data_IF_054433721216
#
_entry.id   IF_054433721216
#
_cell.length_a   1.000
_cell.length_b   1.000
_cell.length_c   1.000
_cell.angle_alpha   90.00
_cell.angle_beta   90.00
_cell.angle_gamma   90.00
#
_symmetry.space_group_name_H-M   'P 1'
#
loop_
_entity.id
_entity.type
_entity.pdbx_description
1 polymer ?
#
# COMPACT_ATOMS: atom_id res chain seq x y z
N UNK A 1 -13.89 -37.98 0.42
CA UNK A 1 -13.59 -36.33 0.31
C UNK A 1 -13.48 -35.58 1.17
N UNK A 2 -12.51 -35.05 1.75
CA UNK A 2 -11.85 -34.38 2.60
C UNK A 2 -12.40 -33.17 2.88
N UNK A 3 -13.00 -32.54 4.03
CA UNK A 3 -14.01 -31.68 4.52
C UNK A 3 -12.78 -30.33 5.48
N UNK A 4 -12.81 -29.32 4.19
CA UNK A 4 -12.38 -27.91 4.43
C UNK A 4 -13.28 -27.63 5.76
N UNK A 5 -12.47 -26.67 6.74
CA UNK A 5 -12.81 -26.49 8.03
C UNK A 5 -13.67 -25.26 7.88
N UNK A 6 -14.28 -24.74 6.64
CA UNK A 6 -15.57 -24.02 6.31
C UNK A 6 -16.65 -24.62 6.12
N UNK A 7 -16.71 -26.46 6.25
CA UNK A 7 -17.87 -26.98 5.76
C UNK A 7 -17.85 -27.96 4.73
N UNK A 8 -17.39 -27.43 3.29
CA UNK A 8 -17.27 -27.69 2.16
C UNK A 8 -16.69 -28.98 1.95
N UNK A 9 -17.35 -29.52 0.95
CA UNK A 9 -16.23 -31.12 0.44
C UNK A 9 -15.46 -30.70 -0.56
N UNK A 10 -14.33 -31.18 -0.91
CA UNK A 10 -13.29 -30.72 -1.85
C UNK A 10 -13.11 -32.57 -2.42
N UNK A 11 -12.85 -32.70 -3.61
CA UNK A 11 -12.20 -33.38 -4.28
C UNK A 11 -10.58 -33.76 -4.23
N UNK A 12 -9.99 -32.31 -4.14
CA UNK A 12 -8.59 -32.77 -3.95
C UNK A 12 -8.10 -32.48 -2.33
N UNK A 13 -6.98 -32.93 -1.61
CA UNK A 13 -6.65 -33.38 -0.63
C UNK A 13 -5.86 -32.05 0.05
N UNK A 14 -4.92 -31.23 -0.68
CA UNK A 14 -4.18 -30.24 -0.19
C UNK A 14 -4.75 -28.78 -0.02
N UNK A 15 -5.73 -28.29 -1.01
CA UNK A 15 -6.87 -27.39 -0.49
C UNK A 15 -8.15 -27.54 -1.20
N UNK A 16 -8.89 -26.52 -0.84
CA UNK A 16 -10.36 -26.48 -0.87
C UNK A 16 -10.71 -25.96 -2.19
N UNK A 17 -11.14 -26.91 -3.15
CA UNK A 17 -11.51 -26.35 -4.35
C UNK A 17 -12.25 -25.42 -4.71
N UNK A 18 -13.45 -25.27 -3.52
CA UNK A 18 -14.66 -24.21 -3.39
C UNK A 18 -14.12 -23.19 -2.84
N UNK A 19 -13.02 -23.29 -1.69
CA UNK A 19 -12.80 -21.87 -1.17
C UNK A 19 -11.19 -21.73 -0.78
N UNK A 20 -10.48 -22.29 -1.46
CA UNK A 20 -8.82 -21.98 -1.81
C UNK A 20 -8.11 -22.27 -0.11
N UNK A 21 -8.91 -22.70 0.67
CA UNK A 21 -8.24 -23.07 2.16
C UNK A 21 -7.56 -24.42 2.09
N UNK A 22 -6.56 -24.37 2.87
CA UNK A 22 -5.78 -25.35 2.91
C UNK A 22 -6.31 -26.71 4.07
N UNK A 23 -6.29 -27.59 3.50
CA UNK A 23 -7.38 -28.82 3.64
C UNK A 23 -6.55 -29.30 4.89
N UNK A 24 -6.17 -29.15 6.15
CA UNK A 24 -5.47 -30.02 7.08
C UNK A 24 -5.43 -31.37 7.01
N UNK A 25 -4.21 -32.12 6.97
CA UNK A 25 -4.00 -33.50 7.01
C UNK A 25 -4.40 -33.93 8.44
N UNK A 26 -5.50 -34.86 8.82
CA UNK A 26 -5.17 -35.39 10.23
C UNK A 26 -4.73 -36.83 10.39
N UNK A 27 -3.28 -36.67 11.07
CA UNK A 27 -2.64 -38.01 10.85
C UNK A 27 -3.26 -39.18 12.08
N UNK A 28 -3.49 -40.25 11.89
CA UNK A 28 -4.22 -40.91 13.04
C UNK A 28 -3.51 -41.07 13.79
N UNK A 29 -3.88 -40.89 14.99
CA UNK A 29 -2.81 -41.16 16.18
C UNK A 29 -2.83 -42.99 16.43
N UNK A 30 -1.44 -43.53 15.84
CA UNK A 30 -1.19 -44.96 16.86
C UNK A 30 -0.74 -44.68 17.93
N UNK A 31 -1.25 -45.87 18.67
CA UNK A 31 -0.98 -46.32 19.80
C UNK A 31 -0.41 -47.26 20.02
N UNK A 32 0.96 -47.56 20.79
CA UNK A 32 1.40 -48.72 21.27
C UNK A 32 1.36 -48.87 23.32
N UNK A 33 1.55 -50.43 23.83
CA UNK A 33 0.95 -50.16 24.95
C UNK A 33 2.27 -49.65 26.15
N UNK A 34 1.71 -49.69 27.03
CA UNK A 34 2.39 -49.69 28.47
C UNK A 34 3.66 -50.73 28.72
N UNK A 35 4.99 -49.79 29.03
CA UNK A 35 6.08 -50.34 29.68
C UNK A 35 6.32 -48.96 30.75
N UNK A 36 7.33 -49.42 31.92
CA UNK A 36 7.30 -48.95 33.41
C UNK A 36 8.10 -47.80 33.46
N UNK A 37 8.44 -47.05 34.49
CA UNK A 37 9.34 -45.93 34.56
C UNK A 37 10.57 -46.75 34.64
N UNK A 38 11.30 -45.58 34.03
CA UNK A 38 12.74 -44.72 35.65
C UNK A 38 12.17 -43.41 35.17
N UNK A 39 13.06 -42.54 36.65
CA UNK A 39 12.87 -41.31 36.85
C UNK A 39 13.18 -40.28 35.70
N UNK A 40 13.30 -39.03 36.11
CA UNK A 40 12.69 -37.98 35.48
C UNK A 40 14.80 -37.03 35.39
N UNK A 41 15.23 -37.17 34.33
CA UNK A 41 15.83 -35.70 33.85
C UNK A 41 15.31 -34.36 34.58
N UNK A 42 16.38 -33.65 34.35
CA UNK A 42 15.92 -32.36 34.65
C UNK A 42 15.60 -31.24 33.39
N UNK A 43 14.61 -30.74 33.16
CA UNK A 43 14.25 -30.20 31.97
C UNK A 43 15.22 -29.14 31.44
N UNK A 44 15.37 -29.19 29.83
CA UNK A 44 16.14 -27.73 29.14
C UNK A 44 15.58 -26.47 29.55
N UNK A 45 15.75 -25.46 29.96
CA UNK A 45 15.34 -24.46 29.95
C UNK A 45 14.69 -24.14 28.10
N UNK A 46 13.80 -23.67 28.00
CA UNK A 46 12.66 -23.63 26.83
C UNK A 46 13.26 -22.06 26.38
N UNK A 47 13.51 -21.43 24.89
CA UNK A 47 13.44 -21.01 23.95
C UNK A 47 12.41 -19.41 24.93
N UNK A 48 13.32 -18.56 24.69
CA UNK A 48 11.81 -17.61 25.01
C UNK A 48 11.05 -17.23 23.97
N UNK A 49 10.01 -17.65 23.85
CA UNK A 49 8.54 -17.25 23.04
C UNK A 49 8.71 -15.84 22.32
N UNK A 50 8.73 -16.03 20.89
CA UNK A 50 8.64 -14.52 20.74
C UNK A 50 7.70 -13.69 21.19
N UNK A 51 7.54 -12.35 20.98
CA UNK A 51 6.45 -11.61 21.19
C UNK A 51 5.44 -11.85 20.32
N UNK A 52 4.26 -12.11 21.05
CA UNK A 52 3.31 -11.93 20.02
C UNK A 52 2.97 -10.89 19.07
N UNK A 53 1.98 -11.20 18.14
CA UNK A 53 2.02 -9.87 16.77
C UNK A 53 1.00 -8.84 17.84
N UNK A 54 1.55 -7.71 17.74
CA UNK A 54 0.45 -6.18 18.17
C UNK A 54 -0.93 -6.53 17.68
N UNK A 55 -2.32 -6.75 18.22
CA UNK A 55 -3.26 -6.86 18.48
C UNK A 55 -3.80 -5.91 18.00
N UNK A 56 -4.55 -5.70 16.62
CA UNK A 56 -5.09 -4.74 15.69
C UNK A 56 -5.73 -4.26 16.44
N UNK A 57 -5.19 -2.47 16.60
CA UNK A 57 -5.72 -1.64 17.20
C UNK A 57 -7.34 -0.93 16.68
N UNK A 58 -8.48 -1.82 17.25
CA UNK A 58 -9.85 -1.19 16.63
C UNK A 58 -9.86 0.30 17.01
N UNK A 59 -9.37 1.24 16.18
CA UNK A 59 -9.57 2.29 16.27
C UNK A 59 -11.40 2.65 16.31
N UNK A 60 -11.42 4.08 17.23
CA UNK A 60 -13.04 4.08 17.37
C UNK A 60 -13.96 4.51 15.84
N UNK A 61 -14.91 3.65 15.28
CA UNK A 61 -15.28 3.73 14.31
C UNK A 61 -16.45 4.76 14.75
N UNK A 62 -16.55 6.00 13.74
CA UNK A 62 -17.33 7.03 14.05
C UNK A 62 -16.66 8.17 14.47
N UNK A 63 -17.15 9.84 13.53
CA UNK A 63 -17.15 10.89 13.85
C UNK A 63 -16.32 11.83 12.04
N UNK A 64 -16.41 12.67 12.40
CA UNK A 64 -16.11 13.47 11.23
C UNK A 64 -14.37 13.39 10.82
N UNK A 65 -14.25 12.87 9.34
CA UNK A 65 -12.51 13.75 9.03
C UNK A 65 -12.17 14.90 9.20
N UNK A 66 -11.34 14.83 10.38
CA UNK A 66 -10.82 16.39 10.83
C UNK A 66 -10.26 17.36 9.82
N UNK A 67 -10.12 16.86 8.45
CA UNK A 67 -9.50 17.32 7.37
C UNK A 67 -10.55 18.08 6.23
N UNK A 68 -11.81 17.03 6.11
CA UNK A 68 -12.56 17.23 4.57
C UNK A 68 -14.03 17.16 5.96
N UNK A 69 -13.97 17.13 6.85
CA UNK A 69 -15.60 16.50 7.44
C UNK A 69 -16.14 15.18 7.01
N UNK A 70 -15.51 14.10 6.14
CA UNK A 70 -16.35 12.89 5.52
C UNK A 70 -16.54 12.08 6.72
N UNK A 71 -17.71 11.31 6.86
CA UNK A 71 -17.46 10.22 8.13
C UNK A 71 -16.86 9.69 7.92
N UNK A 72 -15.79 8.90 8.63
CA UNK A 72 -15.45 7.98 9.08
C UNK A 72 -15.77 6.38 8.74
N UNK A 73 -15.82 5.85 7.65
CA UNK A 73 -15.92 3.93 7.27
C UNK A 73 -14.46 3.62 7.82
N UNK A 74 -13.27 3.68 7.66
CA UNK A 74 -11.94 3.24 7.85
C UNK A 74 -10.79 3.73 8.74
N UNK A 75 -9.55 3.17 8.56
CA UNK A 75 -8.46 3.51 8.83
C UNK A 75 -7.90 4.85 8.06
N UNK A 76 -8.32 4.97 6.82
CA UNK A 76 -8.49 6.24 5.67
C UNK A 76 -9.62 6.52 5.52
N UNK A 77 -9.78 8.36 5.15
CA UNK A 77 -11.03 8.64 4.99
C UNK A 77 -11.13 8.47 3.38
N UNK A 78 -12.07 8.08 2.79
CA UNK A 78 -13.09 7.53 1.46
C UNK A 78 -12.75 9.34 0.71
N UNK A 79 -12.69 10.17 1.12
CA UNK A 79 -12.62 11.33 0.34
C UNK A 79 -11.76 12.12 0.46
N UNK A 80 -10.56 12.20 1.25
CA UNK A 80 -9.16 13.15 1.05
C UNK A 80 -8.33 12.24 1.87
N UNK A 81 -8.29 10.70 1.94
CA UNK A 81 -7.29 10.09 2.16
C UNK A 81 -6.57 10.45 3.53
N UNK A 82 -6.98 11.40 4.84
CA UNK A 82 -6.49 10.97 5.91
C UNK A 82 -6.39 10.16 6.60
N UNK A 83 -5.84 9.91 7.37
CA UNK A 83 -4.97 8.17 8.21
C UNK A 83 -5.64 8.54 9.60
N UNK A 84 -6.66 8.13 9.90
CA UNK A 84 -7.02 8.24 11.31
C UNK A 84 -6.15 7.60 12.32
N UNK A 85 -5.20 6.98 12.08
CA UNK A 85 -4.14 6.34 12.36
C UNK A 85 -2.94 7.16 13.39
N UNK A 86 -2.69 8.58 12.59
CA UNK A 86 -1.66 9.06 12.35
C UNK A 86 -1.68 10.33 13.05
N UNK A 87 -3.12 10.66 14.03
CA UNK A 87 -3.33 11.24 14.65
C UNK A 87 -2.55 10.61 16.21
N UNK A 88 -2.00 9.97 16.56
CA UNK A 88 -1.05 9.74 17.65
C UNK A 88 0.18 10.47 17.97
N UNK A 89 0.80 10.92 17.02
CA UNK A 89 2.33 11.08 16.37
C UNK A 89 2.27 12.84 16.17
N UNK A 90 1.97 13.85 17.36
CA UNK A 90 1.84 14.86 17.34
C UNK A 90 3.30 15.24 16.61
N UNK A 91 4.09 15.06 15.67
CA UNK A 91 5.40 15.27 15.40
C UNK A 91 5.67 17.08 15.28
N UNK A 92 5.55 17.76 15.88
CA UNK A 92 6.37 18.73 15.61
C UNK A 92 7.63 19.02 14.24
N UNK A 93 7.28 19.15 13.10
CA UNK A 93 8.65 18.98 12.25
C UNK A 93 9.46 20.14 12.94
N UNK A 94 10.95 18.95 13.18
CA UNK A 94 12.43 19.46 12.90
C UNK A 94 12.32 20.34 11.34
N UNK A 95 12.31 21.39 11.41
CA UNK A 95 12.91 22.09 9.80
C UNK A 95 14.57 21.48 9.94
N UNK A 96 14.75 20.78 8.89
CA UNK A 96 16.19 20.53 8.42
C UNK A 96 16.64 21.46 7.61
N UNK A 97 16.33 22.08 7.05
CA UNK A 97 16.39 22.91 6.18
C UNK A 97 16.22 22.13 4.65
N UNK A 98 16.01 21.24 4.62
CA UNK A 98 16.30 20.30 3.01
C UNK A 98 14.87 20.42 2.19
N UNK A 99 15.05 21.31 1.26
CA UNK A 99 14.01 20.82 0.42
C UNK A 99 14.18 19.67 -1.02
N UNK A 100 12.93 19.57 -0.90
CA UNK A 100 12.56 18.34 -1.53
C UNK A 100 11.76 18.78 -2.75
N UNK A 101 11.55 18.07 -4.37
CA UNK A 101 10.66 18.49 -5.16
C UNK A 101 10.47 17.43 -5.79
N UNK A 102 9.22 16.96 -6.32
CA UNK A 102 8.84 15.72 -7.35
C UNK A 102 9.00 16.33 -8.98
N UNK A 103 9.82 15.87 -9.30
CA UNK A 103 9.58 15.85 -10.76
C UNK A 103 8.78 14.96 -11.69
N UNK A 104 7.97 15.92 -12.39
CA UNK A 104 6.72 14.41 -13.12
C UNK A 104 7.21 14.34 -14.53
N UNK A 105 7.08 13.30 -15.01
CA UNK A 105 6.99 12.78 -15.92
C UNK A 105 6.27 12.22 -16.84
N UNK A 106 5.93 12.19 -18.20
CA UNK A 106 5.27 10.78 -18.79
C UNK A 106 6.35 9.84 -19.46
N UNK A 107 6.77 9.01 -18.93
CA UNK A 107 7.70 7.69 -19.32
C UNK A 107 7.27 6.99 -20.43
N UNK A 108 7.98 7.09 -21.95
CA UNK A 108 7.50 6.40 -22.98
C UNK A 108 8.01 4.87 -22.28
N UNK A 109 9.08 4.51 -21.74
CA UNK A 109 9.93 3.26 -21.08
C UNK A 109 8.60 2.39 -20.66
N UNK A 110 7.99 2.77 -19.54
CA UNK A 110 6.86 2.62 -18.49
C UNK A 110 5.71 2.53 -19.54
N UNK A 111 5.66 3.11 -20.18
CA UNK A 111 3.80 3.19 -21.04
C UNK A 111 4.32 2.07 -21.78
N UNK A 112 5.19 1.66 -22.93
CA UNK A 112 5.77 0.29 -23.34
C UNK A 112 5.78 -0.91 -22.19
N UNK A 113 6.44 -0.69 -21.32
CA UNK A 113 6.45 -2.10 -20.16
C UNK A 113 5.22 -2.16 -20.10
N UNK A 114 4.02 -1.26 -19.52
CA UNK A 114 2.44 -1.94 -19.24
C UNK A 114 2.26 -2.48 -20.28
N UNK A 115 2.15 -1.76 -21.87
CA UNK A 115 1.67 -2.65 -23.18
C UNK A 115 1.95 -3.94 -23.21
N UNK A 116 3.60 -4.16 -23.05
CA UNK A 116 3.58 -5.58 -22.96
C UNK A 116 3.07 -6.70 -22.17
N UNK A 117 3.00 -6.06 -20.90
CA UNK A 117 2.76 -7.20 -19.85
C UNK A 117 0.68 -6.79 -19.99
N UNK A 118 0.28 -6.50 -20.76
CA UNK A 118 -1.16 -6.59 -21.25
C UNK A 118 -2.25 -6.04 -20.26
N UNK A 119 -1.48 -5.12 -19.70
CA UNK A 119 -1.66 -4.37 -18.51
C UNK A 119 -2.61 -2.83 -18.94
N UNK A 120 -2.34 -2.31 -20.04
CA UNK A 120 -2.40 -1.41 -20.75
C UNK A 120 -2.64 -1.71 -22.34
N UNK A 121 -4.34 -1.14 -22.65
CA UNK A 121 -4.43 -1.53 -24.19
C UNK A 121 -3.80 -0.22 -24.74
N UNK A 122 -3.27 -0.17 -25.71
CA UNK A 122 -2.63 1.02 -26.68
C UNK A 122 -3.76 1.80 -27.51
N UNK A 123 -4.86 0.72 -27.60
CA UNK A 123 -5.85 1.80 -28.49
C UNK A 123 -6.96 2.46 -27.69
N UNK A 124 -7.09 2.02 -26.51
CA UNK A 124 -7.85 3.01 -25.53
C UNK A 124 -7.07 4.18 -24.95
N UNK A 125 -5.76 3.74 -24.42
CA UNK A 125 -4.84 4.65 -23.97
C UNK A 125 -3.42 5.23 -24.60
N UNK A 126 -3.81 6.12 -25.68
CA UNK A 126 -2.59 6.68 -26.33
C UNK A 126 -1.61 7.16 -25.14
N UNK A 127 -0.41 6.85 -25.70
CA UNK A 127 0.82 8.00 -24.61
C UNK A 127 0.73 9.49 -25.26
N UNK A 128 0.77 10.54 -24.17
CA UNK A 128 0.72 11.45 -24.95
C UNK A 128 1.49 11.97 -25.51
N UNK A 129 1.21 13.22 -26.25
CA UNK A 129 2.54 13.68 -27.50
C UNK A 129 2.46 15.45 -26.88
N UNK A 130 4.18 15.21 -26.39
CA UNK A 130 4.69 16.50 -26.31
C UNK A 130 4.59 16.85 -24.64
N UNK A 131 4.28 15.47 -23.45
CA UNK A 131 4.25 16.47 -22.17
C UNK A 131 5.59 16.95 -21.73
N UNK A 132 5.47 17.83 -21.41
CA UNK A 132 6.66 18.52 -20.44
C UNK A 132 6.75 18.20 -18.78
N UNK A 133 8.12 18.25 -18.93
CA UNK A 133 8.08 18.15 -17.29
C UNK A 133 8.03 18.85 -16.61
N UNK A 134 7.27 18.40 -15.67
CA UNK A 134 6.70 19.29 -14.18
C UNK A 134 7.46 19.16 -12.63
N UNK A 135 7.94 20.37 -12.26
CA UNK A 135 8.36 20.20 -11.38
C UNK A 135 7.83 20.87 -9.84
N UNK A 136 7.78 20.19 -8.73
CA UNK A 136 6.44 20.48 -8.05
C UNK A 136 7.31 20.49 -6.20
N UNK A 137 7.44 21.63 -5.45
CA UNK A 137 8.37 21.31 -4.72
C UNK A 137 7.13 20.65 -3.69
N UNK A 138 7.59 19.66 -2.57
CA UNK A 138 6.67 18.90 -1.57
C UNK A 138 7.00 19.86 0.04
N UNK A 139 5.55 20.53 -0.24
CA UNK A 139 5.14 21.52 1.12
C UNK A 139 4.35 20.59 2.01
N UNK A 140 4.90 21.02 3.35
CA UNK A 140 3.52 20.46 4.00
C UNK A 140 3.95 19.20 4.99
N UNK A 141 3.17 18.41 5.24
CA UNK A 141 2.98 17.35 6.17
C UNK A 141 2.59 16.08 5.75
N UNK A 142 1.89 16.67 4.54
CA UNK A 142 0.72 15.70 3.04
C UNK A 142 1.38 15.87 1.76
N UNK A 143 1.62 15.68 0.89
CA UNK A 143 1.35 16.08 -0.30
C UNK A 143 0.20 14.77 -0.88
N UNK A 144 -0.98 14.92 -1.58
CA UNK A 144 -2.06 13.89 -1.90
C UNK A 144 -1.42 13.99 -3.62
N UNK A 145 -0.82 12.84 -4.65
CA UNK A 145 -1.05 12.83 -5.78
C UNK A 145 -2.38 11.70 -6.39
N UNK A 146 -2.99 12.68 -7.42
CA UNK A 146 -4.01 12.13 -7.84
C UNK A 146 -4.67 12.65 -9.10
N UNK A 147 -5.92 12.63 -9.58
CA UNK A 147 -6.79 13.68 -10.37
C UNK A 147 -7.82 14.39 -8.99
N UNK A 148 -7.89 15.07 -9.91
CA UNK A 148 -8.96 16.57 -9.45
C UNK A 148 -10.40 15.46 -9.11
N UNK A 149 -11.28 15.89 -8.41
CA UNK A 149 -12.49 15.34 -8.76
C UNK A 149 -13.22 16.90 -8.21
N UNK A 150 -14.19 17.26 -9.24
CA UNK A 150 -15.32 18.17 -8.95
C UNK A 150 -16.34 17.89 -8.00
N UNK A 151 -16.86 16.97 -8.33
CA UNK A 151 -18.12 15.78 -7.11
C UNK A 151 -17.55 15.91 -6.15
N UNK A 152 -16.28 15.40 -5.37
CA UNK A 152 -15.84 15.29 -4.29
C UNK A 152 -15.10 16.88 -3.69
N UNK A 153 -14.94 17.82 -4.05
CA UNK A 153 -14.40 18.80 -3.90
C UNK A 153 -12.70 19.19 -3.88
N UNK A 154 -12.22 17.61 -4.35
CA UNK A 154 -10.93 17.40 -3.79
C UNK A 154 -9.97 17.97 -5.19
N UNK A 155 -8.83 18.72 -4.48
CA UNK A 155 -7.83 19.04 -5.68
C UNK A 155 -6.27 18.40 -5.05
N UNK A 156 -5.78 17.38 -5.51
CA UNK A 156 -4.52 16.76 -5.14
C UNK A 156 -3.63 17.76 -5.56
N UNK A 157 -2.51 18.16 -4.45
CA UNK A 157 -1.12 18.94 -4.76
C UNK A 157 -0.82 18.32 -5.71
N UNK A 158 -0.23 17.33 -6.33
CA UNK A 158 -0.05 16.53 -6.86
C UNK A 158 -1.21 16.74 -8.40
N UNK A 159 -1.90 17.00 -8.64
CA UNK A 159 -2.96 16.86 -9.87
C UNK A 159 -1.98 16.33 -11.36
N UNK A 160 -2.58 15.31 -11.49
CA UNK A 160 -1.85 14.52 -12.39
C UNK A 160 -3.31 14.35 -13.64
N UNK A 161 -4.26 14.79 -13.35
CA UNK A 161 -5.44 14.58 -14.37
C UNK A 161 -6.42 16.04 -15.06
N UNK A 162 -5.48 16.65 -15.18
CA UNK A 162 -5.22 18.00 -15.96
C UNK A 162 -5.84 17.71 -17.77
N UNK A 163 -5.50 18.28 -18.58
CA UNK A 163 -5.52 18.41 -19.99
C UNK A 163 -4.11 17.60 -20.29
N UNK A 164 -4.45 16.70 -20.85
CA UNK A 164 -3.40 15.81 -21.29
C UNK A 164 -2.70 14.61 -19.80
N UNK A 165 -3.14 15.03 -18.67
CA UNK A 165 -3.23 13.79 -17.63
C UNK A 165 -3.02 12.47 -17.96
N UNK A 166 -2.86 11.73 -17.35
CA UNK A 166 -3.04 10.37 -17.33
C UNK A 166 -4.19 9.95 -16.45
N UNK A 167 -4.93 8.65 -17.82
CA UNK A 167 -6.66 8.50 -17.35
C UNK A 167 -6.98 7.21 -16.41
N UNK A 168 -5.55 6.88 -16.06
CA UNK A 168 -5.37 5.50 -15.48
C UNK A 168 -4.89 6.12 -14.07
N UNK A 169 -4.78 7.38 -13.57
CA UNK A 169 -4.63 7.50 -11.81
C UNK A 169 -6.00 7.69 -11.25
N UNK A 170 -5.98 7.28 -9.88
CA UNK A 170 -6.86 7.76 -9.15
C UNK A 170 -7.12 8.60 -8.48
N UNK A 171 -8.08 9.08 -7.99
CA UNK A 171 -8.86 10.60 -7.42
C UNK A 171 -7.96 10.91 -6.17
N UNK A 172 -7.68 9.93 -5.83
CA UNK A 172 -6.23 10.05 -4.80
C UNK A 172 -5.51 8.59 -5.18
N UNK A 173 -4.21 8.55 -5.88
CA UNK A 173 -3.72 7.73 -6.01
C UNK A 173 -2.84 6.65 -5.42
N UNK A 174 -1.99 8.45 -4.32
CA UNK A 174 -0.90 7.88 -3.83
C UNK A 174 -0.58 9.60 -3.17
N UNK A 175 -0.03 9.25 -1.25
CA UNK A 175 -0.06 10.34 -0.66
C UNK A 175 1.49 10.20 -0.07
N UNK A 176 2.35 11.12 -0.53
CA UNK A 176 3.36 11.53 0.22
C UNK A 176 3.35 11.88 1.82
N UNK A 177 4.29 11.59 2.67
CA UNK A 177 3.72 11.16 3.80
C UNK A 177 5.28 12.42 4.45
N UNK A 178 5.14 13.60 5.02
CA UNK A 178 6.63 13.89 5.59
C UNK A 178 6.90 13.71 7.36
N UNK A 179 8.24 12.91 7.20
CA UNK A 179 9.09 11.89 8.24
C UNK A 179 9.40 13.22 9.36
N UNK A 180 9.30 12.60 10.33
CA UNK A 180 10.90 13.40 11.19
C UNK A 180 12.21 12.91 10.66
N UNK A 181 13.10 14.67 10.51
CA UNK A 181 14.67 14.45 10.25
C UNK A 181 14.32 14.81 8.48
N UNK A 182 13.25 15.10 7.85
CA UNK A 182 12.85 15.60 6.88
C UNK A 182 12.94 15.17 5.65
N UNK A 183 12.95 13.50 5.96
CA UNK A 183 12.38 12.41 4.70
C UNK A 183 10.95 12.84 4.37
N UNK A 184 11.03 11.76 3.14
CA UNK A 184 9.00 11.58 3.03
C UNK A 184 8.99 9.80 2.69
N UNK A 185 7.78 9.60 2.75
CA UNK A 185 7.48 8.72 2.78
C UNK A 185 6.35 8.48 2.09
N UNK A 186 5.77 7.31 0.81
CA UNK A 186 5.14 6.98 -0.28
C UNK A 186 3.69 5.59 0.53
N UNK A 187 2.47 6.40 0.61
CA UNK A 187 1.50 5.74 1.02
C UNK A 187 0.62 5.64 -0.16
N UNK A 188 0.16 4.42 -0.64
CA UNK A 188 -1.43 3.64 -1.33
C UNK A 188 -2.25 3.77 -0.99
N UNK A 189 -3.19 4.39 -1.08
CA UNK A 189 -4.23 4.68 0.18
C UNK A 189 -5.67 3.25 -0.58
N UNK A 190 -4.74 2.70 -1.73
CA UNK A 190 -6.08 2.01 -2.38
C UNK A 190 -6.37 2.25 -3.87
N UNK A 191 -5.36 2.62 -4.82
CA UNK A 191 -5.15 2.74 -5.90
C UNK A 191 -5.73 1.44 -6.99
N UNK A 192 -6.67 2.22 -8.29
CA UNK A 192 -7.02 1.16 -8.53
C UNK A 192 -6.31 0.47 -9.51
N UNK A 193 -4.78 0.79 -10.23
CA UNK A 193 -3.64 0.84 -10.89
C UNK A 193 -2.86 0.59 -10.03
N UNK A 194 -2.64 0.70 -8.68
CA UNK A 194 -1.47 0.46 -7.69
C UNK A 194 -0.31 1.39 -7.56
N UNK A 195 0.36 1.01 -7.23
CA UNK A 195 1.76 2.28 -7.11
C UNK A 195 3.00 1.52 -6.91
N UNK A 196 4.09 1.27 -7.77
CA UNK A 196 5.08 1.34 -7.74
C UNK A 196 6.11 1.99 -7.75
N UNK A 197 7.44 1.15 -6.83
CA UNK A 197 8.47 1.99 -6.26
C UNK A 197 9.84 1.27 -7.61
N UNK A 198 10.70 2.18 -7.56
CA UNK A 198 12.05 2.22 -8.46
C UNK A 198 11.79 0.98 -9.43
N UNK A 199 10.92 0.46 -10.04
CA UNK A 199 10.68 -0.73 -11.13
C UNK A 199 10.61 -1.76 -10.75
N UNK A 200 10.03 -2.09 -9.05
CA UNK A 200 9.59 -3.17 -8.72
C UNK A 200 8.36 -3.91 -9.39
N UNK A 201 8.10 -4.77 -9.74
CA UNK A 201 7.20 -5.87 -10.67
C UNK A 201 5.78 -5.70 -10.01
N UNK A 202 6.19 -6.10 -8.36
CA UNK A 202 4.91 -6.07 -7.54
C UNK A 202 4.32 -4.61 -6.97
N UNK A 203 3.48 -3.82 -7.14
CA UNK A 203 3.13 -2.37 -5.97
C UNK A 203 3.27 -2.68 -5.39
N UNK A 204 3.73 -1.42 -4.17
CA UNK A 204 3.24 -1.32 -2.70
C UNK A 204 2.04 -1.80 -2.45
N UNK A 205 2.40 -2.11 -0.67
CA UNK A 205 0.67 -3.28 -0.38
C UNK A 205 0.40 -1.66 0.34
N UNK A 206 -1.10 -1.67 0.03
CA UNK A 206 -2.00 -0.71 0.03
C UNK A 206 -1.88 -0.27 1.64
N UNK A 207 -2.04 0.73 2.14
CA UNK A 207 -1.66 1.07 3.42
C UNK A 207 -0.49 0.93 4.24
N UNK A 208 0.43 0.74 3.36
CA UNK A 208 1.33 0.68 4.01
C UNK A 208 2.55 1.86 3.80
N UNK A 209 3.19 2.31 4.58
CA UNK A 209 4.48 3.50 4.30
C UNK A 209 5.38 2.99 3.88
N UNK A 210 6.13 3.24 2.37
CA UNK A 210 7.38 3.01 2.09
C UNK A 210 8.29 4.41 1.91
N UNK A 211 9.34 4.27 2.88
CA UNK A 211 10.26 5.04 2.92
C UNK A 211 10.67 5.36 1.65
N UNK A 212 11.41 6.81 1.51
CA UNK A 212 11.77 7.39 -0.07
C UNK A 212 13.39 8.37 0.68
N UNK A 213 13.92 8.19 -0.82
CA UNK A 213 15.03 8.55 -0.82
C UNK A 213 15.16 9.44 -1.74
N UNK A 214 16.58 9.99 -1.83
CA UNK A 214 16.78 11.25 -3.22
C UNK A 214 17.13 9.98 -4.24
N UNK A 215 16.30 10.80 -5.40
CA UNK A 215 16.37 9.54 -6.77
C UNK A 215 15.35 8.55 -7.22
N UNK A 216 14.58 8.59 -5.80
CA UNK A 216 14.02 7.18 -5.83
C UNK A 216 12.82 7.33 -6.81
N UNK A 217 12.14 6.59 -7.57
CA UNK A 217 11.07 7.17 -8.99
C UNK A 217 9.95 6.04 -8.12
N UNK A 218 8.94 6.85 -8.34
CA UNK A 218 7.23 6.08 -8.54
C UNK A 218 6.55 6.27 -9.74
N UNK A 219 6.09 5.15 -9.83
CA UNK A 219 5.38 4.47 -11.16
C UNK A 219 3.87 4.46 -10.88
N UNK A 220 3.05 5.28 -11.31
CA UNK A 220 1.66 5.75 -11.65
C UNK A 220 1.02 5.46 -12.49
N UNK A 221 -0.46 5.10 -12.73
CA UNK A 221 -1.29 5.22 -13.99
C UNK A 221 -0.35 4.46 -15.13
N UNK A 222 -0.91 5.38 -16.11
CA UNK A 222 -0.34 4.17 -17.60
C UNK A 222 1.02 4.88 -17.67
N UNK A 223 1.38 5.67 -17.35
CA UNK A 223 3.00 6.44 -18.04
C UNK A 223 3.84 7.36 -17.12
N UNK A 224 2.76 7.67 -15.81
CA UNK A 224 3.34 8.79 -14.92
C UNK A 224 4.68 8.64 -14.35
N UNK A 225 5.58 8.58 -14.48
CA UNK A 225 6.97 8.64 -13.50
C UNK A 225 7.13 9.61 -12.44
N UNK A 226 7.01 9.76 -11.42
CA UNK A 226 7.60 10.68 -10.29
C UNK A 226 9.00 11.01 -9.72
N UNK A 227 9.75 11.50 -9.98
CA UNK A 227 11.48 11.26 -9.66
C UNK A 227 11.34 12.07 -8.01
N UNK A 228 12.16 11.85 -7.01
CA UNK A 228 12.04 11.96 -6.03
C UNK A 228 13.14 13.16 -5.98
N UNK A 229 13.32 14.44 -5.75
CA UNK A 229 14.84 15.11 -5.62
C UNK A 229 14.73 15.57 -4.13
N UNK A 230 16.08 15.87 -3.79
CA UNK A 230 16.60 16.22 -2.24
C UNK A 230 17.42 17.90 -2.99
N UNK A 231 17.08 18.81 -2.80
CA UNK A 231 17.79 19.82 -2.71
C UNK A 231 18.84 20.23 -2.09
#
# INVERSE_FOLDING_TARGET
MPSCPSGHHSTTTDFCDVCGLRLQAHTPASRPPSQRHPTPPTPPVAPARPPAPPRPVTLPRGGPCPECGTSRAGRFCEECGYDFASRSDGHRRVDTGVRWRAIVVADPAYYQYMVHQGMLDPAQISFPKGSAQRRVPLNGDRVHIGRRSATRGFTPEIDLGGPGGDPAISHIHAILVAKPGGTWALLDPGSTNGTMVNGTANPIAPNVEVPLHDSDRIYVGAWTVIILQKG
#
